data_IF_638793211495
#
_entry.id   IF_638793211495
#
_cell.length_a   1.000
_cell.length_b   1.000
_cell.length_c   1.000
_cell.angle_alpha   90.00
_cell.angle_beta   90.00
_cell.angle_gamma   90.00
#
_symmetry.space_group_name_H-M   'P 1'
#
loop_
_entity.id
_entity.type
_entity.pdbx_description
1 polymer ?
#
# COMPACT_ATOMS: atom_id res chain seq x y z
N UNK A 1 1.38 -13.85 19.57
CA UNK A 1 0.80 -13.80 20.70
C UNK A 1 -0.90 -13.63 20.36
N UNK A 2 -1.10 -12.16 20.05
CA UNK A 2 -2.20 -11.79 19.72
C UNK A 2 -3.33 -12.37 18.71
N UNK A 3 -2.44 -12.38 17.64
CA UNK A 3 -3.43 -13.48 16.62
C UNK A 3 -3.96 -14.52 16.64
N UNK A 4 -3.18 -15.40 18.02
CA UNK A 4 -3.57 -16.52 18.21
C UNK A 4 -4.99 -16.73 19.03
N UNK A 5 -4.44 -15.49 19.77
CA UNK A 5 -6.35 -15.24 20.59
C UNK A 5 -7.49 -14.94 20.17
N UNK A 6 -7.12 -14.41 19.04
CA UNK A 6 -8.09 -13.63 18.23
C UNK A 6 -8.80 -15.05 17.45
N UNK A 7 -7.79 -15.34 16.69
CA UNK A 7 -7.66 -16.89 15.73
C UNK A 7 -8.53 -18.15 17.20
N UNK A 8 -8.43 -18.23 17.69
CA UNK A 8 -8.90 -18.72 19.07
C UNK A 8 -10.51 -18.42 19.53
N UNK A 9 -10.23 -17.52 19.55
CA UNK A 9 -11.70 -16.61 19.68
C UNK A 9 -12.39 -16.70 19.06
N UNK A 10 -12.81 -16.97 18.04
CA UNK A 10 -13.55 -16.72 16.57
C UNK A 10 -14.09 -17.67 16.75
N UNK A 11 -12.83 -19.15 16.49
CA UNK A 11 -13.80 -20.53 16.81
C UNK A 11 -14.89 -21.07 18.01
N UNK A 12 -14.58 -20.09 19.05
CA UNK A 12 -15.11 -20.18 20.33
C UNK A 12 -16.41 -20.15 20.71
N UNK A 13 -16.00 -18.78 20.17
CA UNK A 13 -17.12 -17.97 19.92
C UNK A 13 -18.38 -18.52 18.82
N UNK A 14 -18.00 -18.91 17.69
CA UNK A 14 -18.77 -19.61 17.01
C UNK A 14 -19.69 -20.71 17.10
N UNK A 15 -19.04 -21.53 18.40
CA UNK A 15 -19.30 -22.87 18.89
C UNK A 15 -20.60 -22.65 19.36
N UNK A 16 -19.69 -21.24 20.57
CA UNK A 16 -20.82 -21.45 22.06
C UNK A 16 -22.49 -20.75 20.71
N UNK A 17 -21.85 -19.91 20.37
CA UNK A 17 -23.40 -19.39 19.42
C UNK A 17 -24.12 -20.29 18.43
N UNK A 18 -23.51 -21.33 18.46
CA UNK A 18 -24.13 -22.40 17.50
C UNK A 18 -24.73 -23.57 18.09
N UNK A 19 -24.10 -23.72 19.63
CA UNK A 19 -24.74 -24.33 20.87
C UNK A 19 -25.94 -23.75 21.38
N UNK A 20 -25.83 -22.02 21.69
CA UNK A 20 -27.13 -21.73 22.05
C UNK A 20 -28.28 -22.13 21.10
N UNK A 21 -27.78 -21.86 19.36
CA UNK A 21 -28.96 -21.92 18.42
C UNK A 21 -29.63 -23.61 18.03
N UNK A 22 -29.00 -24.38 18.45
CA UNK A 22 -29.23 -25.89 18.63
C UNK A 22 -30.71 -25.60 20.10
N UNK A 23 -29.72 -25.43 21.05
CA UNK A 23 -30.16 -25.61 22.40
C UNK A 23 -31.60 -24.84 22.63
N UNK A 24 -31.35 -24.03 22.27
CA UNK A 24 -32.83 -22.80 22.42
C UNK A 24 -33.38 -22.52 21.38
N UNK A 25 -33.38 -22.91 19.99
CA UNK A 25 -34.10 -22.47 18.95
C UNK A 25 -34.13 -24.22 18.35
N UNK A 26 -33.91 -25.26 18.49
CA UNK A 26 -33.60 -26.34 18.12
C UNK A 26 -33.13 -26.37 16.34
N UNK A 27 -32.16 -25.41 16.57
CA UNK A 27 -31.37 -25.36 15.29
C UNK A 27 -30.80 -26.22 14.66
N UNK A 28 -31.29 -28.02 14.29
CA UNK A 28 -30.56 -28.38 13.96
C UNK A 28 -29.26 -28.56 12.47
N UNK A 29 -29.64 -27.55 11.91
CA UNK A 29 -28.44 -27.24 10.89
C UNK A 29 -27.43 -26.60 11.14
N UNK A 30 -27.37 -26.09 12.04
CA UNK A 30 -26.17 -25.16 12.37
C UNK A 30 -24.65 -25.55 12.02
N UNK A 31 -24.70 -26.84 12.97
CA UNK A 31 -23.65 -27.07 12.79
C UNK A 31 -22.72 -27.84 11.17
N UNK A 32 -23.94 -28.48 11.11
CA UNK A 32 -23.88 -28.68 9.09
C UNK A 32 -23.19 -27.61 8.71
N UNK A 33 -24.10 -26.82 8.50
CA UNK A 33 -23.59 -25.11 7.64
C UNK A 33 -22.92 -24.57 8.45
N UNK A 34 -22.13 -24.54 9.16
CA UNK A 34 -20.81 -24.33 9.90
C UNK A 34 -19.70 -25.34 9.08
N UNK A 35 -19.80 -26.14 9.30
CA UNK A 35 -19.15 -27.27 8.50
C UNK A 35 -18.85 -27.24 7.39
N UNK A 36 -20.14 -26.85 6.33
CA UNK A 36 -19.97 -26.87 5.00
C UNK A 36 -19.28 -25.15 4.72
N UNK A 37 -19.64 -23.96 5.54
CA UNK A 37 -18.58 -23.09 5.46
C UNK A 37 -17.49 -23.23 5.15
N UNK A 38 -16.73 -23.84 6.08
CA UNK A 38 -15.36 -24.40 6.29
C UNK A 38 -14.78 -24.57 5.23
N UNK A 39 -15.19 -25.46 4.34
CA UNK A 39 -15.10 -26.13 3.19
C UNK A 39 -15.10 -24.69 1.70
N UNK A 40 -16.31 -24.22 2.14
CA UNK A 40 -16.65 -23.30 1.37
C UNK A 40 -15.66 -22.12 1.16
N UNK A 41 -15.49 -21.64 2.67
CA UNK A 41 -14.75 -20.75 2.79
C UNK A 41 -13.30 -21.21 2.00
N UNK A 42 -12.57 -22.20 2.13
CA UNK A 42 -10.89 -22.48 1.64
C UNK A 42 -11.43 -22.78 0.15
N UNK A 43 -12.37 -22.91 -0.05
CA UNK A 43 -12.82 -22.95 -1.99
C UNK A 43 -12.31 -21.69 -2.15
N UNK A 44 -13.03 -20.67 -1.83
CA UNK A 44 -13.29 -19.53 -2.25
C UNK A 44 -11.63 -19.13 -1.99
N UNK A 45 -10.90 -19.17 -0.88
CA UNK A 45 -9.48 -18.98 -0.88
C UNK A 45 -9.09 -19.19 -1.67
N UNK A 46 -8.77 -20.58 -2.42
CA UNK A 46 -8.21 -21.21 -3.40
C UNK A 46 -8.33 -20.13 -5.06
N UNK A 47 -9.60 -20.24 -4.77
CA UNK A 47 -10.09 -19.41 -6.24
C UNK A 47 -9.64 -17.96 -6.36
N UNK A 48 -9.29 -17.47 -4.98
CA UNK A 48 -9.37 -16.18 -5.49
C UNK A 48 -7.68 -15.77 -4.97
N UNK A 49 -6.86 -16.66 -4.34
CA UNK A 49 -5.37 -17.38 -5.02
C UNK A 49 -4.82 -17.42 -6.65
N UNK A 50 -5.38 -18.55 -6.99
CA UNK A 50 -5.69 -18.40 -8.25
C UNK A 50 -5.56 -17.32 -9.56
N UNK A 51 -6.75 -16.49 -9.06
CA UNK A 51 -7.09 -15.10 -9.42
C UNK A 51 -6.03 -14.59 -9.63
N UNK A 52 -5.38 -13.84 -8.09
CA UNK A 52 -4.17 -13.62 -7.92
C UNK A 52 -2.98 -13.88 -8.41
N UNK A 53 -2.72 -14.72 -8.69
CA UNK A 53 -1.36 -15.54 -9.40
C UNK A 53 -1.00 -14.79 -10.70
N UNK A 54 -1.84 -14.65 -11.73
CA UNK A 54 -1.56 -14.57 -13.11
C UNK A 54 -1.60 -12.35 -12.98
N UNK A 55 -2.64 -11.80 -12.15
CA UNK A 55 -2.68 -10.48 -12.52
C UNK A 55 -1.08 -9.85 -11.63
N UNK A 56 -0.92 -10.76 -10.03
CA UNK A 56 0.09 -10.35 -9.54
C UNK A 56 1.75 -10.58 -10.10
N UNK A 57 1.56 -11.96 -11.42
CA UNK A 57 2.94 -11.99 -11.69
C UNK A 57 3.15 -11.06 -12.63
N UNK A 58 2.09 -10.37 -13.45
CA UNK A 58 2.25 -9.54 -14.22
C UNK A 58 2.45 -8.07 -14.30
N UNK A 59 1.95 -7.64 -12.95
CA UNK A 59 2.67 -6.38 -11.92
C UNK A 59 3.52 -6.41 -11.83
N UNK A 60 4.07 -7.24 -10.68
CA UNK A 60 5.13 -7.56 -10.18
C UNK A 60 6.30 -7.66 -10.78
N UNK A 61 6.46 -8.44 -11.74
CA UNK A 61 7.15 -8.09 -13.46
C UNK A 61 7.10 -6.94 -13.98
N UNK A 62 6.71 -6.20 -14.30
CA UNK A 62 6.16 -4.71 -14.71
C UNK A 62 6.64 -3.74 -13.63
N UNK A 63 6.72 -4.56 -12.38
CA UNK A 63 7.26 -3.23 -10.82
C UNK A 63 9.01 -3.48 -10.41
N UNK A 64 9.48 -4.88 -11.32
CA UNK A 64 10.38 -5.48 -10.99
C UNK A 64 11.41 -4.11 -12.35
N UNK A 65 11.15 -4.44 -13.49
CA UNK A 65 11.55 -3.36 -14.28
C UNK A 65 11.63 -2.04 -13.89
N UNK A 66 10.92 -1.64 -13.17
CA UNK A 66 11.30 -0.05 -12.81
C UNK A 66 11.98 0.19 -11.49
N UNK A 67 12.08 -1.16 -10.65
CA UNK A 67 13.24 -1.13 -9.71
C UNK A 67 14.33 -0.99 -10.30
N UNK A 68 14.60 -1.81 -11.07
CA UNK A 68 15.89 -2.45 -11.50
C UNK A 68 16.34 -1.37 -12.77
N UNK A 69 15.57 -0.34 -12.99
CA UNK A 69 15.67 0.92 -14.20
C UNK A 69 16.13 2.31 -12.87
N UNK A 70 16.04 1.83 -11.73
CA UNK A 70 15.86 2.93 -10.85
C UNK A 70 15.11 3.81 -10.56
N UNK A 71 13.86 3.58 -11.32
CA UNK A 71 12.79 4.62 -10.90
C UNK A 71 12.64 5.06 -9.16
N UNK A 72 12.02 4.01 -8.56
CA UNK A 72 12.36 3.92 -6.90
C UNK A 72 13.51 5.00 -6.29
N UNK A 73 14.92 4.89 -7.54
CA UNK A 73 15.59 5.81 -6.45
C UNK A 73 15.62 7.25 -7.03
N UNK A 74 14.81 7.34 -8.27
CA UNK A 74 14.71 8.74 -8.93
C UNK A 74 13.77 9.19 -6.99
N UNK A 75 12.81 8.59 -7.99
CA UNK A 75 11.80 9.28 -6.93
C UNK A 75 11.88 9.41 -5.22
N UNK A 76 12.66 8.45 -4.79
CA UNK A 76 13.39 9.12 -3.13
C UNK A 76 14.19 10.18 -3.22
N UNK A 77 15.31 10.48 -4.35
CA UNK A 77 15.96 11.70 -4.46
C UNK A 77 15.04 12.71 -4.82
N UNK A 78 13.92 13.02 -5.27
CA UNK A 78 12.83 14.05 -5.53
C UNK A 78 12.52 14.15 -3.96
N UNK A 79 11.78 13.49 -3.40
CA UNK A 79 10.98 13.79 -2.29
C UNK A 79 12.12 13.84 -1.21
N UNK A 80 13.60 13.37 -1.48
CA UNK A 80 14.39 13.45 -0.10
C UNK A 80 14.13 15.19 0.51
N UNK A 81 14.09 16.19 -0.32
CA UNK A 81 14.42 17.21 0.34
C UNK A 81 12.92 17.64 1.17
N UNK A 82 11.60 17.24 0.61
CA UNK A 82 10.93 16.86 1.79
C UNK A 82 10.76 16.24 3.50
N UNK A 83 11.40 14.89 3.26
CA UNK A 83 11.27 14.24 4.08
C UNK A 83 12.40 14.45 5.32
N UNK A 84 13.86 15.22 4.61
CA UNK A 84 14.94 15.68 5.36
C UNK A 84 14.19 16.63 6.35
N UNK A 85 13.10 17.21 6.14
CA UNK A 85 12.35 18.55 7.02
C UNK A 85 11.45 17.84 8.03
N UNK A 86 10.73 16.80 7.41
CA UNK A 86 9.90 15.61 8.45
C UNK A 86 11.05 15.35 9.17
N UNK A 87 11.77 14.84 9.25
CA UNK A 87 13.29 14.18 9.95
C UNK A 87 14.44 14.67 10.27
N UNK A 88 14.09 16.15 11.52
CA UNK A 88 14.79 16.77 11.82
C UNK A 88 16.00 16.19 12.89
N UNK A 89 15.43 15.10 13.46
CA UNK A 89 16.61 14.44 14.21
C UNK A 89 17.52 13.25 13.91
N UNK A 90 17.18 13.31 12.63
CA UNK A 90 18.29 12.26 11.74
C UNK A 90 19.59 12.98 11.39
N UNK A 91 20.92 12.43 12.02
CA UNK A 91 21.94 13.12 11.28
C UNK A 91 21.80 13.17 10.03
N UNK A 92 22.92 14.30 9.13
CA UNK A 92 22.86 14.29 7.30
C UNK A 92 23.67 13.03 7.51
N UNK A 93 23.60 12.52 6.44
CA UNK A 93 23.98 11.59 5.42
C UNK A 93 23.89 10.02 6.50
N UNK A 94 23.16 9.67 7.35
CA UNK A 94 22.74 8.69 8.21
C UNK A 94 21.73 8.03 7.19
N UNK A 95 22.40 6.10 7.39
CA UNK A 95 21.57 5.28 6.29
C UNK A 95 20.37 4.98 6.49
N UNK A 96 20.04 5.30 7.91
CA UNK A 96 18.38 5.83 8.33
C UNK A 96 17.53 6.86 7.00
N UNK A 97 18.29 7.85 6.59
CA UNK A 97 17.51 8.40 5.53
C UNK A 97 17.11 7.60 4.46
N UNK A 98 18.42 6.72 3.80
CA UNK A 98 18.20 6.52 2.45
C UNK A 98 17.41 5.34 2.51
N UNK A 99 17.20 4.55 3.97
CA UNK A 99 15.92 3.40 3.52
C UNK A 99 14.73 4.11 4.33
N UNK A 100 14.37 4.84 4.67
CA UNK A 100 13.08 5.62 5.14
C UNK A 100 12.65 5.94 3.64
N UNK A 101 13.34 6.90 2.60
CA UNK A 101 13.17 7.14 1.44
C UNK A 101 12.97 5.96 0.33
N UNK A 102 13.54 5.22 0.66
CA UNK A 102 13.29 3.72 -0.42
C UNK A 102 11.93 2.88 -0.01
N UNK A 103 12.19 2.86 1.15
CA UNK A 103 10.81 2.34 1.72
C UNK A 103 9.39 2.69 1.44
N UNK A 104 9.26 4.52 1.56
CA UNK A 104 8.56 5.17 0.98
C UNK A 104 7.57 5.41 -0.46
N UNK A 105 9.26 5.77 -0.87
CA UNK A 105 9.02 5.71 -2.64
C UNK A 105 8.53 4.51 -3.21
N UNK A 106 9.07 3.26 -2.32
CA UNK A 106 8.42 1.88 -3.37
C UNK A 106 6.86 2.09 -2.83
N UNK A 107 6.73 2.42 -1.29
CA UNK A 107 5.15 1.75 -1.28
C UNK A 107 4.63 2.95 -2.05
N UNK A 108 4.88 4.20 -2.18
CA UNK A 108 4.03 5.22 -3.35
C UNK A 108 3.56 4.53 -4.84
N UNK A 109 4.38 3.76 -5.15
CA UNK A 109 4.48 2.80 -6.15
C UNK A 109 3.87 1.91 -5.99
N UNK A 110 3.79 1.33 -5.10
CA UNK A 110 2.90 -0.17 -4.97
C UNK A 110 3.67 -1.35 -4.84
N UNK A 111 5.04 -1.24 -4.64
CA UNK A 111 6.43 -1.63 -4.49
C UNK A 111 6.51 -2.40 -2.84
N UNK A 112 5.04 -3.34 -2.35
CA UNK A 112 5.14 -3.41 -1.13
C UNK A 112 6.68 -4.38 -0.67
N UNK A 113 6.70 -5.23 -1.65
CA UNK A 113 8.24 -6.38 -0.90
C UNK A 113 9.06 -5.81 -1.03
N UNK A 114 9.59 -4.82 -1.76
CA UNK A 114 10.94 -3.94 -1.97
C UNK A 114 10.32 -2.72 -0.33
N UNK A 115 9.63 -2.41 -0.35
CA UNK A 115 8.88 -1.73 1.03
C UNK A 115 9.11 -2.03 2.10
N UNK A 116 8.54 -3.43 2.52
CA UNK A 116 8.66 -3.86 3.48
C UNK A 116 10.55 -3.96 4.05
N UNK A 117 11.14 -4.69 3.58
CA UNK A 117 12.60 -4.68 4.11
C UNK A 117 13.45 -3.70 4.47
N UNK A 118 13.00 -2.31 3.47
CA UNK A 118 13.66 -1.02 3.53
C UNK A 118 12.94 -0.22 5.10
N UNK A 119 11.78 -1.11 4.87
CA UNK A 119 11.21 -0.68 6.38
C UNK A 119 11.44 -0.98 7.51
N UNK A 120 12.11 -2.32 7.18
CA UNK A 120 12.60 -2.92 8.86
C UNK A 120 13.98 -2.34 8.54
N UNK A 121 14.70 -2.16 7.74
CA UNK A 121 15.84 -1.51 7.74
C UNK A 121 15.77 -0.29 8.37
N UNK A 122 15.00 0.34 8.06
CA UNK A 122 14.73 1.68 8.46
C UNK A 122 14.69 2.04 9.87
N UNK A 123 13.95 1.11 10.47
CA UNK A 123 13.12 0.57 12.17
C UNK A 123 14.82 0.04 12.76
N UNK A 124 15.24 -0.53 12.12
CA UNK A 124 16.85 -1.06 12.92
C UNK A 124 17.59 0.23 12.91
N UNK A 125 18.03 0.95 11.64
CA UNK A 125 19.18 2.27 11.79
C UNK A 125 18.22 3.40 12.89
N UNK A 126 16.80 3.49 12.72
CA UNK A 126 16.13 4.66 13.89
C UNK A 126 16.28 3.74 15.11
N UNK A 127 16.42 2.93 15.35
CA UNK A 127 16.49 1.97 16.98
C UNK A 127 18.17 2.03 17.36
N UNK A 128 18.96 2.29 16.38
CA UNK A 128 20.13 2.58 16.48
C UNK A 128 20.55 3.62 17.15
N UNK A 129 19.99 5.46 16.35
CA UNK A 129 19.30 6.37 17.25
C UNK A 129 19.16 6.77 18.15
N UNK A 130 18.14 5.63 18.31
CA UNK A 130 17.04 5.94 19.55
C UNK A 130 17.86 5.82 20.92
N UNK A 131 17.72 6.77 22.07
CA UNK A 131 18.34 6.80 23.04
C UNK A 131 17.64 6.14 24.21
N UNK A 132 16.18 5.69 23.91
CA UNK A 132 15.39 5.31 24.99
C UNK A 132 14.88 3.61 24.36
N UNK A 133 15.43 2.68 24.18
CA UNK A 133 15.37 1.35 23.11
C UNK A 133 13.81 0.65 23.52
N UNK A 134 13.38 1.35 24.88
CA UNK A 134 11.86 0.41 24.74
C UNK A 134 10.40 1.70 24.74
N UNK A 135 10.99 2.87 24.09
CA UNK A 135 9.99 3.52 23.59
C UNK A 135 10.36 4.64 22.10
N UNK A 136 9.66 4.24 21.24
CA UNK A 136 9.70 4.99 19.97
C UNK A 136 10.21 6.22 19.83
N UNK A 137 11.33 6.68 19.27
CA UNK A 137 11.34 8.17 18.60
C UNK A 137 10.60 8.73 18.12
N UNK A 138 10.63 10.19 18.01
CA UNK A 138 10.20 11.04 16.70
C UNK A 138 10.28 10.45 15.66
N UNK A 139 11.35 10.02 15.02
CA UNK A 139 11.66 10.16 13.57
C UNK A 139 10.75 8.00 13.36
N UNK A 140 10.86 7.49 14.42
CA UNK A 140 10.00 6.03 14.44
C UNK A 140 8.95 6.42 14.20
N UNK A 141 7.83 7.82 15.29
CA UNK A 141 6.67 7.58 15.01
C UNK A 141 5.89 8.31 13.68
N UNK A 142 6.90 9.33 13.32
CA UNK A 142 6.78 9.61 11.98
C UNK A 142 6.59 8.66 10.60
N UNK A 143 7.73 8.29 11.15
CA UNK A 143 7.79 7.07 9.99
C UNK A 143 6.79 5.83 9.85
N UNK A 144 6.04 5.78 11.24
CA UNK A 144 5.58 4.63 11.22
C UNK A 144 3.72 5.17 10.74
N UNK A 145 3.45 6.58 10.69
CA UNK A 145 2.21 7.20 10.57
C UNK A 145 2.70 7.53 8.87
N UNK A 146 3.74 7.99 8.48
CA UNK A 146 3.57 7.96 6.83
C UNK A 146 3.49 6.72 5.86
N UNK A 147 3.97 5.79 6.76
CA UNK A 147 3.06 4.31 6.20
C UNK A 147 1.68 3.73 6.40
N UNK A 148 1.51 3.94 7.97
CA UNK A 148 -0.01 3.88 7.98
C UNK A 148 -1.13 4.27 7.06
N UNK A 149 -0.19 5.88 6.79
CA UNK A 149 -1.54 6.75 6.03
C UNK A 149 -1.52 6.33 4.70
N UNK A 150 -0.59 5.27 4.53
CA UNK A 150 -0.99 4.53 2.68
C UNK A 150 -0.84 4.99 1.58
N UNK A 151 -0.01 6.84 1.76
CA UNK A 151 -0.32 7.07 0.13
C UNK A 151 0.78 6.60 -0.79
N UNK A 152 -0.74 6.00 -1.72
CA UNK A 152 -0.34 4.96 -3.06
C UNK A 152 -0.96 5.71 -3.98
N UNK A 153 0.36 6.35 -4.91
CA UNK A 153 0.10 6.65 -6.46
C UNK A 153 -1.03 5.48 -7.08
N UNK A 154 -0.29 4.22 -6.89
CA UNK A 154 -1.02 3.38 -8.06
C UNK A 154 -1.78 2.33 -6.60
N UNK A 155 -2.91 1.95 -7.03
CA UNK A 155 -3.42 1.43 -5.58
C UNK A 155 -3.84 -0.39 -6.53
N UNK A 156 -2.44 -0.47 -6.73
CA UNK A 156 -2.81 -1.89 -8.14
C UNK A 156 -3.36 -3.08 -7.46
N UNK A 157 -3.23 -3.45 -6.25
CA UNK A 157 -3.34 -4.35 -5.03
C UNK A 157 -4.75 -4.71 -4.93
N UNK A 158 -5.61 -3.25 -4.75
CA UNK A 158 -7.19 -3.10 -4.79
C UNK A 158 -7.79 -3.17 -6.23
N UNK A 159 -7.14 -2.75 -7.07
CA UNK A 159 -7.64 -2.87 -8.63
C UNK A 159 -7.83 -4.48 -8.82
N UNK A 160 -6.64 -5.28 -8.47
CA UNK A 160 -6.87 -6.54 -8.49
C UNK A 160 -7.57 -7.12 -8.29
N UNK A 161 -7.92 -7.20 -6.85
CA UNK A 161 -9.13 -7.55 -5.89
C UNK A 161 -10.18 -7.19 -6.49
N UNK A 162 -10.05 -6.10 -6.79
CA UNK A 162 -12.03 -5.64 -7.59
C UNK A 162 -12.13 -6.37 -8.68
N UNK A 163 -11.29 -6.74 -9.57
CA UNK A 163 -11.33 -7.17 -11.08
C UNK A 163 -11.84 -8.69 -10.94
N UNK A 164 -10.94 -9.48 -9.55
CA UNK A 164 -11.45 -10.60 -9.08
C UNK A 164 -12.69 -10.76 -8.61
N UNK A 165 -13.10 -10.20 -7.72
CA UNK A 165 -13.99 -9.80 -7.04
C UNK A 165 -15.49 -9.64 -8.53
N UNK A 166 -15.47 -9.33 -9.33
CA UNK A 166 -15.97 -8.80 -10.10
C UNK A 166 -17.01 -7.62 -10.67
N UNK A 167 -15.70 -6.99 -10.44
CA UNK A 167 -16.40 -5.36 -10.32
C UNK A 167 -16.25 -4.62 -12.07
N UNK A 168 -17.37 -4.54 -12.02
CA UNK A 168 -17.70 -3.53 -13.18
C UNK A 168 -16.13 -2.58 -14.54
N UNK A 169 -15.84 -1.69 -13.13
CA UNK A 169 -14.92 -1.08 -12.86
C UNK A 169 -13.58 -1.69 -12.22
N UNK A 170 -12.47 -2.06 -12.14
CA UNK A 170 -11.96 -2.15 -11.17
C UNK A 170 -10.94 -1.22 -10.75
N UNK A 171 -10.94 -0.23 -12.10
CA UNK A 171 -10.33 1.04 -11.54
C UNK A 171 -10.94 2.81 -10.54
N UNK A 172 -12.53 2.81 -11.07
CA UNK A 172 -13.35 3.72 -10.81
C UNK A 172 -12.98 3.65 -9.14
N UNK A 173 -12.24 3.44 -8.27
CA UNK A 173 -11.94 3.63 -6.90
C UNK A 173 -10.09 4.27 -6.75
N UNK A 174 -9.82 4.31 -8.41
CA UNK A 174 -8.35 5.45 -8.42
C UNK A 174 -8.36 6.58 -7.69
N UNK A 175 -9.31 7.49 -8.42
CA UNK A 175 -9.53 9.11 -7.54
C UNK A 175 -10.01 8.77 -5.93
N UNK A 176 -10.82 8.15 -5.66
CA UNK A 176 -11.64 8.00 -4.59
C UNK A 176 -10.48 7.59 -3.44
N UNK A 177 -9.44 6.35 -3.64
CA UNK A 177 -8.06 6.16 -2.92
C UNK A 177 -6.72 7.33 -2.86
N UNK A 178 -6.77 7.57 -3.98
CA UNK A 178 -5.99 8.80 -4.28
C UNK A 178 -6.04 10.07 -3.00
N UNK A 179 -7.35 10.35 -2.92
CA UNK A 179 -8.09 11.57 -2.15
C UNK A 179 -7.84 10.88 -0.94
N UNK A 180 -7.95 9.92 -0.38
CA UNK A 180 -8.14 10.07 0.74
C UNK A 180 -7.15 9.41 1.48
N UNK A 181 -6.17 8.84 0.85
CA UNK A 181 -4.89 8.43 1.16
C UNK A 181 -4.23 9.64 1.57
N UNK A 182 -4.05 10.53 0.42
CA UNK A 182 -3.59 11.80 0.34
C UNK A 182 -3.95 12.47 1.77
N UNK A 183 -5.17 13.11 2.05
CA UNK A 183 -5.76 13.37 3.36
C UNK A 183 -5.86 12.77 4.53
N UNK A 184 -5.41 11.64 4.54
CA UNK A 184 -4.80 10.85 5.81
C UNK A 184 -3.54 10.73 6.10
N UNK A 185 -2.96 10.48 5.03
CA UNK A 185 -0.82 11.09 5.17
C UNK A 185 -1.13 12.49 5.52
N UNK A 186 -1.76 13.63 4.64
CA UNK A 186 -1.70 15.41 5.23
C UNK A 186 -2.19 15.15 6.98
N UNK A 187 -3.45 15.13 7.20
CA UNK A 187 -3.76 15.01 8.47
C UNK A 187 -2.42 14.24 9.64
N UNK A 188 -1.63 12.94 9.54
CA UNK A 188 -1.07 12.49 10.03
C UNK A 188 0.77 13.58 10.01
N UNK A 189 1.01 13.63 8.86
CA UNK A 189 1.90 15.05 8.59
C UNK A 189 1.63 16.41 10.02
N UNK A 190 0.55 16.19 9.11
CA UNK A 190 -0.01 17.73 10.51
C UNK A 190 0.23 17.80 11.91
N UNK A 191 -0.55 16.67 12.23
CA UNK A 191 -0.72 15.81 13.87
C UNK A 191 0.77 15.80 14.67
N UNK A 192 1.60 15.13 13.73
CA UNK A 192 2.80 14.84 14.50
C UNK A 192 3.69 15.44 14.70
N UNK A 193 3.53 16.26 13.54
CA UNK A 193 4.54 18.00 13.01
C UNK A 193 4.23 18.89 14.16
N UNK A 194 3.03 18.84 14.92
CA UNK A 194 2.46 19.46 15.61
C UNK A 194 2.66 18.95 17.47
N UNK A 195 2.88 17.96 17.35
CA UNK A 195 3.64 17.33 18.59
C UNK A 195 5.08 17.36 18.70
N UNK A 196 5.55 17.24 17.57
CA UNK A 196 7.11 17.32 17.33
C UNK A 196 7.86 18.80 17.60
N UNK A 197 7.01 19.10 16.75
CA UNK A 197 6.92 21.08 16.88
C UNK A 197 7.93 21.31 15.68
N UNK A 198 7.62 20.28 14.92
CA UNK A 198 8.49 20.35 13.31
C UNK A 198 7.62 21.58 12.60
N UNK A 199 8.32 22.24 12.06
CA UNK A 199 8.18 24.06 11.24
C UNK A 199 7.60 23.50 9.85
N UNK A 200 6.20 23.11 9.95
CA UNK A 200 5.51 23.16 8.51
C UNK A 200 5.48 24.05 7.83
N UNK A 201 5.16 25.57 8.52
CA UNK A 201 5.79 26.94 7.67
C UNK A 201 7.16 26.76 6.93
N UNK A 202 8.09 26.00 6.84
CA UNK A 202 9.33 26.14 6.17
C UNK A 202 8.73 26.08 4.60
N UNK A 203 9.75 26.73 3.81
CA UNK A 203 9.44 27.18 2.48
C UNK A 203 9.38 26.25 1.94
N UNK A 204 9.65 24.82 1.96
CA UNK A 204 10.11 23.34 1.58
C UNK A 204 8.85 22.75 1.59
N UNK A 205 8.96 22.63 2.69
CA UNK A 205 6.93 21.98 3.80
C UNK A 205 6.45 23.03 2.52
N UNK A 206 6.39 24.32 2.79
CA UNK A 206 4.65 24.56 2.32
C UNK A 206 4.74 24.79 0.70
N UNK A 207 5.71 24.98 0.20
CA UNK A 207 5.79 24.82 -1.32
C UNK A 207 5.47 23.45 -2.05
N UNK A 208 5.70 21.64 -1.15
CA UNK A 208 5.59 20.60 -1.47
C UNK A 208 4.09 20.28 -0.98
N UNK A 209 3.94 20.72 0.31
CA UNK A 209 2.29 19.84 1.13
C UNK A 209 1.64 20.93 0.24
N UNK A 210 1.92 22.90 0.55
CA UNK A 210 0.46 23.13 0.03
C UNK A 210 0.53 22.91 -1.59
N UNK A 211 1.61 22.81 -2.37
CA UNK A 211 1.64 22.32 -3.81
C UNK A 211 0.54 21.14 -3.98
N UNK A 212 0.94 20.37 -3.55
CA UNK A 212 0.22 19.04 -3.60
C UNK A 212 -1.38 19.36 -3.23
N UNK A 213 -1.76 20.08 -2.06
CA UNK A 213 -2.66 20.34 -1.51
C UNK A 213 -3.72 20.77 -2.58
N UNK A 214 -3.29 22.43 -3.19
CA UNK A 214 -3.70 22.92 -4.57
C UNK A 214 -4.04 21.74 -5.58
N UNK A 215 -2.73 21.12 -6.17
CA UNK A 215 -3.14 19.96 -7.17
C UNK A 215 -4.37 19.36 -6.68
N UNK A 216 -4.49 18.74 -5.94
CA UNK A 216 -5.77 17.65 -5.06
C UNK A 216 -7.17 18.49 -5.10
N UNK A 217 -7.05 19.94 -4.72
CA UNK A 217 -8.09 20.86 -4.58
C UNK A 217 -8.77 21.13 -6.19
N UNK A 218 -7.55 21.52 -7.10
CA UNK A 218 -7.75 21.87 -8.41
C UNK A 218 -8.45 21.01 -9.01
N UNK A 219 -8.00 19.53 -8.65
CA UNK A 219 -8.62 17.99 -9.26
C UNK A 219 -10.13 18.18 -8.70
N UNK A 220 -10.47 18.18 -7.18
CA UNK A 220 -11.64 18.28 -6.87
C UNK A 220 -12.67 19.26 -7.69
N UNK A 221 -12.18 20.15 -7.50
CA UNK A 221 -13.23 21.52 -8.19
C UNK A 221 -13.17 21.23 -9.56
N UNK A 222 -12.44 20.71 -10.16
CA UNK A 222 -12.20 19.82 -11.51
C UNK A 222 -13.13 18.99 -11.80
N UNK A 223 -13.55 18.07 -10.85
CA UNK A 223 -13.97 16.82 -11.21
C UNK A 223 -15.57 17.64 -10.36
N UNK A 224 -15.69 18.27 -9.40
CA UNK A 224 -17.28 18.89 -9.32
C UNK A 224 -17.89 19.83 -10.11
N UNK A 225 -17.75 19.73 -11.28
CA UNK A 225 -18.84 20.08 -12.49
C UNK A 225 -18.94 19.70 -13.30
N UNK A 226 -18.95 17.64 -13.18
CA UNK A 226 -18.81 17.03 -13.88
C UNK A 226 -19.80 16.17 -13.25
N UNK A 227 -21.25 15.80 -13.85
CA UNK A 227 -21.95 14.27 -13.71
C UNK A 227 -20.98 13.02 -12.96
N UNK A 228 -22.08 12.13 -12.46
CA UNK A 228 -21.74 11.13 -11.89
C UNK A 228 -20.62 10.02 -12.60
N UNK A 229 -21.91 10.27 -14.08
CA UNK A 229 -21.27 9.39 -15.52
C UNK A 229 -19.95 10.10 -15.91
N UNK A 230 -20.10 11.39 -15.77
CA UNK A 230 -18.79 11.85 -16.56
C UNK A 230 -17.61 11.62 -15.53
N UNK A 231 -17.55 11.68 -14.24
CA UNK A 231 -16.21 11.50 -13.36
C UNK A 231 -16.22 9.92 -13.30
N UNK A 232 -16.85 8.77 -13.85
CA UNK A 232 -16.61 7.26 -13.80
C UNK A 232 -15.87 7.31 -14.90
N UNK A 233 -16.46 8.08 -16.45
CA UNK A 233 -16.05 7.96 -17.49
C UNK A 233 -14.39 8.16 -17.41
N UNK A 234 -14.26 9.29 -16.53
CA UNK A 234 -12.87 10.53 -16.61
C UNK A 234 -11.59 9.73 -15.42
N UNK A 235 -12.39 8.91 -14.33
CA UNK A 235 -11.54 8.47 -13.52
C UNK A 235 -10.99 6.97 -13.76
N UNK A 236 -11.84 6.39 -14.92
CA UNK A 236 -11.80 5.54 -15.79
C UNK A 236 -10.68 5.38 -16.54
N UNK A 237 -10.54 6.69 -17.47
CA UNK A 237 -9.91 7.10 -18.39
C UNK A 237 -8.45 7.56 -18.25
N UNK A 238 -8.53 8.30 -17.33
CA UNK A 238 -7.37 8.75 -16.23
C UNK A 238 -6.42 8.01 -15.56
N UNK A 239 -7.27 7.35 -14.71
CA UNK A 239 -6.56 5.99 -14.42
C UNK A 239 -5.73 4.51 -15.27
N UNK A 240 -6.41 4.60 -16.27
CA UNK A 240 -6.16 3.46 -17.41
C UNK A 240 -5.04 3.92 -18.08
N UNK A 241 -4.71 5.71 -18.40
CA UNK A 241 -3.62 6.22 -18.94
C UNK A 241 -2.85 6.39 -18.20
N UNK A 242 -2.85 6.73 -17.59
CA UNK A 242 -1.71 7.48 -15.74
C UNK A 242 -1.20 5.80 -16.05
N UNK A 243 -1.93 4.41 -15.13
CA UNK A 243 -1.33 2.84 -15.10
C UNK A 243 -0.09 3.04 -16.75
N UNK A 244 -0.63 2.97 -17.76
CA UNK A 244 -0.49 2.62 -19.04
C UNK A 244 1.27 3.59 -19.59
N UNK A 245 1.19 4.74 -18.84
CA UNK A 245 1.92 5.66 -18.96
C UNK A 245 3.36 5.42 -17.96
N UNK A 246 2.96 5.02 -16.45
CA UNK A 246 3.60 4.20 -15.56
C UNK A 246 4.42 2.88 -16.36
N UNK A 247 3.50 2.12 -16.98
CA UNK A 247 4.45 0.95 -17.77
C UNK A 247 5.05 1.27 -18.15
N UNK A 248 4.94 2.62 -19.35
CA UNK A 248 6.09 3.16 -20.67
C UNK A 248 6.99 3.54 -19.81
N UNK A 249 7.06 4.26 -18.62
CA UNK A 249 7.92 4.37 -18.14
C UNK A 249 9.14 4.11 -17.49
N UNK A 250 8.48 2.68 -16.63
CA UNK A 250 9.54 1.88 -16.31
C UNK A 250 10.11 1.08 -17.51
N UNK A 251 9.67 0.42 -18.36
CA UNK A 251 10.05 -0.12 -19.29
C UNK A 251 11.40 0.74 -20.35
N UNK A 252 10.98 2.00 -20.07
CA UNK A 252 12.08 3.22 -20.94
C UNK A 252 12.93 3.26 -20.35
N UNK A 253 12.51 3.50 -18.55
CA UNK A 253 13.93 3.87 -17.70
C UNK A 253 14.89 2.12 -17.69
N UNK A 254 13.81 1.18 -18.08
CA UNK A 254 14.73 -0.13 -18.51
C UNK A 254 15.48 -0.22 -19.46
N UNK A 255 15.23 0.45 -20.33
CA UNK A 255 16.10 0.18 -21.96
C UNK A 255 17.43 1.39 -21.64
N UNK A 256 17.30 2.51 -21.05
CA UNK A 256 17.76 3.65 -20.48
C UNK A 256 18.95 2.83 -19.68
N UNK A 257 18.56 2.49 -18.96
CA UNK A 257 19.48 1.80 -17.89
C UNK A 257 20.68 0.79 -18.72
N UNK A 258 19.91 0.14 -19.71
CA UNK A 258 20.47 -1.45 -20.67
C UNK A 258 20.64 -2.49 -19.71
N UNK A 259 19.38 -2.26 -19.13
CA UNK A 259 18.70 -3.90 -18.35
C UNK A 259 17.87 -4.39 -19.08
N UNK A 260 18.29 -5.99 -19.51
CA UNK A 260 17.32 -6.93 -20.37
C UNK A 260 15.73 -6.70 -19.11
N UNK A 261 14.79 -5.87 -19.86
CA UNK A 261 13.71 -5.77 -19.21
C UNK A 261 12.84 -6.74 -19.65
N UNK A 262 12.41 -8.12 -20.07
CA UNK A 262 12.30 -9.31 -20.14
C UNK A 262 12.58 -9.79 -19.26
N UNK A 263 14.04 -9.87 -18.81
CA UNK A 263 14.58 -11.02 -17.55
C UNK A 263 13.94 -10.70 -16.62
N UNK A 264 14.03 -8.98 -16.06
CA UNK A 264 13.78 -7.75 -15.26
C UNK A 264 12.28 -8.49 -14.80
N UNK A 265 11.22 -8.45 -16.26
CA UNK A 265 9.79 -8.99 -15.90
C UNK A 265 9.65 -10.33 -15.63
N UNK A 266 10.43 -11.21 -16.18
CA UNK A 266 9.97 -12.68 -15.44
C UNK A 266 10.67 -12.52 -14.30
N UNK A 267 11.65 -12.31 -13.80
CA UNK A 267 12.32 -12.49 -12.51
C UNK A 267 10.94 -12.08 -11.59
N UNK A 268 10.41 -10.64 -11.65
CA UNK A 268 9.25 -10.14 -10.56
C UNK A 268 8.03 -10.92 -10.91
N UNK A 269 7.50 -11.67 -12.49
CA UNK A 269 6.24 -12.83 -12.48
C UNK A 269 6.73 -13.35 -11.37
N UNK A 270 7.75 -14.18 -11.56
CA UNK A 270 7.95 -15.12 -10.43
C UNK A 270 7.66 -15.12 -8.78
N UNK A 271 7.81 -14.08 -8.56
CA UNK A 271 7.73 -13.44 -7.24
C UNK A 271 6.60 -13.31 -6.75
N UNK A 272 5.70 -12.48 -8.09
CA UNK A 272 3.86 -12.63 -7.56
C UNK A 272 3.41 -13.88 -8.04
N UNK A 273 3.87 -14.97 -8.79
CA UNK A 273 3.73 -16.54 -8.65
C UNK A 273 3.85 -17.38 -7.27
N UNK A 274 4.88 -17.11 -6.70
CA UNK A 274 5.46 -17.32 -5.51
C UNK A 274 4.43 -16.40 -4.15
N UNK A 275 4.04 -15.15 -4.18
CA UNK A 275 3.73 -14.51 -3.60
C UNK A 275 1.80 -14.93 -3.60
N UNK A 276 1.26 -15.03 -4.49
CA UNK A 276 0.18 -15.05 -4.69
C UNK A 276 -0.45 -16.70 -3.86
N UNK A 277 1.09 -17.76 -3.91
CA UNK A 277 1.20 -18.90 -3.25
C UNK A 277 1.12 -19.01 -2.05
N UNK A 278 1.80 -18.30 -1.33
CA UNK A 278 1.94 -17.82 0.25
C UNK A 278 0.99 -17.49 0.94
N UNK A 279 0.40 -16.73 -0.03
CA UNK A 279 -0.99 -15.86 0.85
C UNK A 279 -2.30 -16.80 0.88
N UNK A 280 -2.37 -18.15 0.20
CA UNK A 280 -3.01 -19.25 0.18
C UNK A 280 -3.46 -19.79 2.39
N UNK A 281 -2.78 -19.57 3.12
CA UNK A 281 -3.03 -20.16 4.15
C UNK A 281 -3.56 -19.02 5.14
N UNK A 282 -3.38 -17.62 4.89
CA UNK A 282 -3.60 -16.55 5.28
C UNK A 282 -5.07 -16.07 4.97
N UNK A 283 -5.62 -16.58 3.63
CA UNK A 283 -7.12 -16.33 3.07
C UNK A 283 -8.17 -17.14 3.74
#
# INVERSE_FOLDING_TARGET
MVLNYIWIAFFVVAFLIALAKLVFWGDTAVFPAMVESTFSSAKTAFEISLGLTGVLALWLGIMRIGERGGVVSVLARWLSPLFVRLFPDIPKGHPATGAIFMNIAANMLGLDNAATPMGLKAMEELQKLNPHKDTASNPMIMFLVLNTSGLTIIPISIMVYRAQLGAAQPTDVFVPLLLATFFSTLAGIICVSIYQRINLLNRTLLLTLGGATLAVALLIAGLGSLSRVQIDALSTSVANILLFLIIMVFILAGVRRRINVYDAFIDGAKEGFQTAVRIIPYL
#
